data_IF_494340730263
#
_entry.id   IF_494340730263
#
_cell.length_a   1.000
_cell.length_b   1.000
_cell.length_c   1.000
_cell.angle_alpha   90.00
_cell.angle_beta   90.00
_cell.angle_gamma   90.00
#
_symmetry.space_group_name_H-M   'P 1'
#
loop_
_entity.id
_entity.type
_entity.pdbx_description
1 polymer ?
#
# COMPACT_ATOMS: atom_id res chain seq x y z
N UNK A 1 14.32 -11.01 -2.17
CA UNK A 1 13.94 -13.07 -1.45
C UNK A 1 12.27 -12.42 -0.49
N UNK A 2 11.30 -13.19 -1.18
CA UNK A 2 9.93 -12.94 -0.86
C UNK A 2 9.16 -14.22 -0.98
N UNK A 3 8.04 -14.53 0.02
CA UNK A 3 7.70 -15.81 -0.39
C UNK A 3 6.38 -15.58 0.04
N UNK A 4 5.09 -15.75 -1.22
CA UNK A 4 5.20 -16.52 -2.64
C UNK A 4 6.68 -15.69 -3.35
N UNK A 5 7.44 -16.25 -4.05
CA UNK A 5 8.16 -15.58 -4.97
C UNK A 5 7.79 -14.45 -6.20
N UNK A 6 8.41 -13.10 -6.62
CA UNK A 6 8.17 -12.87 -7.90
C UNK A 6 7.85 -13.89 -8.95
N UNK A 7 6.97 -13.46 -9.54
CA UNK A 7 6.65 -14.43 -11.17
C UNK A 7 6.86 -13.50 -12.54
N UNK A 8 6.56 -14.37 -13.08
CA UNK A 8 6.47 -14.10 -14.94
C UNK A 8 5.69 -12.29 -14.81
N UNK A 9 6.09 -11.91 -15.99
CA UNK A 9 5.08 -10.35 -16.11
C UNK A 9 3.96 -10.77 -16.62
N UNK A 10 3.45 -12.27 -17.60
CA UNK A 10 2.49 -12.16 -17.81
C UNK A 10 1.28 -13.02 -16.82
N UNK A 11 1.80 -13.41 -15.35
CA UNK A 11 1.55 -13.36 -14.37
C UNK A 11 0.99 -12.18 -13.74
N UNK A 12 1.29 -10.53 -13.76
CA UNK A 12 1.04 -9.74 -13.43
C UNK A 12 -0.01 -9.45 -14.36
N UNK A 13 -0.06 -9.88 -15.54
CA UNK A 13 -1.58 -8.76 -16.02
C UNK A 13 -2.67 -9.87 -15.80
N UNK A 14 -2.28 -11.34 -15.53
CA UNK A 14 -3.74 -12.02 -14.82
C UNK A 14 -4.03 -11.32 -13.60
N UNK A 15 -2.95 -11.20 -13.05
CA UNK A 15 -3.51 -10.31 -11.51
C UNK A 15 -4.61 -9.06 -11.75
N UNK A 16 -3.90 -8.05 -12.73
CA UNK A 16 -4.61 -6.77 -13.06
C UNK A 16 -6.16 -7.10 -13.35
N UNK A 17 -6.24 -8.00 -14.26
CA UNK A 17 -7.75 -8.77 -14.48
C UNK A 17 -8.43 -9.08 -13.42
N UNK A 18 -8.11 -9.89 -12.46
CA UNK A 18 -8.84 -10.39 -11.37
C UNK A 18 -8.90 -9.41 -10.29
N UNK A 19 -8.29 -8.33 -10.63
CA UNK A 19 -8.61 -7.00 -9.70
C UNK A 19 -10.02 -5.92 -10.45
N UNK A 20 -9.54 -5.98 -11.41
CA UNK A 20 -10.79 -5.40 -12.66
C UNK A 20 -11.84 -6.34 -12.21
N UNK A 21 -12.03 -7.22 -12.33
CA UNK A 21 -13.23 -8.46 -12.73
C UNK A 21 -13.79 -8.44 -11.15
N UNK A 22 -13.43 -8.22 -10.19
CA UNK A 22 -13.69 -9.03 -8.80
C UNK A 22 -13.22 -10.05 -8.29
N UNK A 23 -12.16 -11.03 -8.73
CA UNK A 23 -11.83 -12.01 -9.20
C UNK A 23 -11.29 -11.77 -7.52
N UNK A 24 -10.43 -11.15 -7.29
CA UNK A 24 -9.50 -10.49 -6.28
C UNK A 24 -10.05 -9.17 -5.64
N UNK A 25 -10.33 -9.21 -4.43
CA UNK A 25 -10.70 -7.95 -3.78
C UNK A 25 -10.11 -7.07 -3.08
N UNK A 26 -8.64 -7.55 -2.77
CA UNK A 26 -7.83 -7.00 -1.92
C UNK A 26 -6.35 -6.93 -2.05
N UNK A 27 -6.30 -5.64 -2.35
CA UNK A 27 -4.41 -5.12 -2.62
C UNK A 27 -3.73 -5.06 -0.80
N UNK A 28 -2.34 -5.79 -0.77
CA UNK A 28 -1.59 -5.54 0.76
C UNK A 28 -0.73 -5.72 -0.24
N UNK A 29 0.71 -5.78 1.00
CA UNK A 29 1.97 -5.40 0.70
C UNK A 29 3.06 -6.12 1.17
N UNK A 30 2.45 -7.37 2.34
CA UNK A 30 3.40 -8.05 3.06
C UNK A 30 4.46 -7.37 3.41
N UNK A 31 4.27 -6.42 3.98
CA UNK A 31 5.38 -5.30 4.52
C UNK A 31 6.31 -6.56 5.73
N UNK A 32 7.38 -6.90 5.33
CA UNK A 32 8.42 -7.28 5.96
C UNK A 32 9.42 -7.07 5.96
N UNK A 33 10.38 -5.83 6.18
CA UNK A 33 11.74 -5.23 6.13
C UNK A 33 12.95 -5.77 6.19
N UNK A 34 13.60 -5.98 5.76
CA UNK A 34 15.12 -6.52 6.44
C UNK A 34 16.16 -5.57 5.22
N UNK A 35 17.16 -4.71 6.14
CA UNK A 35 18.15 -4.90 5.64
C UNK A 35 18.84 -5.44 4.96
N UNK A 36 20.00 -4.55 3.76
CA UNK A 36 20.69 -5.43 2.63
C UNK A 36 21.90 -6.17 4.02
N UNK A 37 22.44 -5.65 4.50
CA UNK A 37 23.11 -6.36 5.79
C UNK A 37 22.31 -7.14 6.48
N UNK A 38 21.00 -7.80 6.69
CA UNK A 38 20.17 -8.65 7.30
C UNK A 38 20.35 -9.75 6.20
N UNK A 39 20.03 -9.36 4.83
CA UNK A 39 19.54 -10.11 3.74
C UNK A 39 21.10 -10.52 3.83
N UNK A 40 21.95 -10.18 3.91
CA UNK A 40 23.75 -11.07 3.15
C UNK A 40 23.85 -12.14 4.27
N UNK A 41 23.00 -12.30 5.39
CA UNK A 41 23.01 -13.67 6.09
C UNK A 41 22.88 -15.33 5.40
N UNK A 42 22.00 -15.08 4.01
CA UNK A 42 21.85 -15.90 2.99
C UNK A 42 22.65 -15.87 1.82
N UNK A 43 23.52 -15.19 1.85
CA UNK A 43 24.58 -14.71 0.74
C UNK A 43 24.79 -16.22 0.31
N UNK A 44 25.40 -17.29 0.98
CA UNK A 44 26.10 -18.65 0.42
C UNK A 44 24.64 -19.48 0.69
N UNK A 45 24.11 -19.69 0.75
CA UNK A 45 22.47 -20.28 0.72
C UNK A 45 21.10 -19.52 1.17
N UNK A 46 20.34 -19.48 -0.05
CA UNK A 46 19.24 -18.55 -0.07
C UNK A 46 18.33 -18.94 0.66
N UNK A 47 18.37 -19.94 1.32
CA UNK A 47 17.66 -20.33 2.46
C UNK A 47 16.97 -19.68 3.87
N UNK A 48 18.95 -19.36 3.71
CA UNK A 48 19.01 -18.44 5.05
C UNK A 48 18.55 -16.92 4.76
N UNK A 49 18.18 -16.59 3.72
CA UNK A 49 17.67 -14.77 3.70
C UNK A 49 16.40 -14.95 3.89
N UNK A 50 16.57 -14.17 4.77
CA UNK A 50 15.32 -13.49 5.90
C UNK A 50 14.08 -12.73 4.63
N UNK A 51 12.89 -13.81 4.88
CA UNK A 51 12.06 -13.69 3.31
C UNK A 51 11.21 -12.41 3.79
N UNK A 52 10.65 -11.67 2.89
CA UNK A 52 10.16 -10.22 2.89
C UNK A 52 10.54 -9.03 2.14
N UNK A 53 9.80 -7.93 1.56
CA UNK A 53 10.36 -6.50 1.45
C UNK A 53 9.44 -5.62 1.75
N UNK A 54 10.54 -4.42 1.67
CA UNK A 54 9.32 -3.31 2.24
C UNK A 54 8.40 -2.49 1.01
N UNK A 55 7.15 -2.16 1.55
CA UNK A 55 6.62 -1.29 0.51
C UNK A 55 4.82 -0.98 0.67
N UNK A 56 4.93 -0.56 2.14
CA UNK A 56 3.73 0.28 2.68
C UNK A 56 3.54 1.42 1.83
N UNK A 57 4.37 1.92 2.37
CA UNK A 57 4.58 3.12 1.94
C UNK A 57 4.13 3.83 0.44
N UNK A 58 4.57 2.57 -0.61
CA UNK A 58 4.28 3.22 -2.29
C UNK A 58 3.10 2.71 -3.11
N UNK A 59 2.33 1.50 -1.56
CA UNK A 59 1.42 0.58 -2.10
C UNK A 59 0.56 1.80 -3.06
N UNK A 60 -0.27 2.88 -2.31
CA UNK A 60 -1.01 3.42 -2.85
C UNK A 60 -0.83 4.10 -4.65
N UNK A 61 0.38 4.91 -4.47
CA UNK A 61 0.50 5.50 -5.69
C UNK A 61 0.91 4.80 -6.34
N UNK A 62 1.60 3.59 -6.08
CA UNK A 62 2.01 2.72 -6.99
C UNK A 62 0.69 1.95 -8.09
N UNK A 63 -0.50 1.46 -7.01
CA UNK A 63 -1.66 1.52 -7.65
C UNK A 63 -2.35 2.44 -8.16
N UNK A 64 -2.34 3.47 -8.14
CA UNK A 64 -2.78 4.57 -8.86
C UNK A 64 -2.17 4.97 -10.19
N UNK A 65 -0.81 4.49 -10.18
CA UNK A 65 -0.03 5.14 -11.64
C UNK A 65 -0.22 3.76 -12.41
N UNK A 66 0.55 2.79 -11.96
CA UNK A 66 -0.06 1.68 -12.84
C UNK A 66 -1.14 0.84 -13.29
N UNK A 67 -1.92 0.99 -12.11
CA UNK A 67 -3.28 0.72 -12.17
C UNK A 67 -4.51 1.72 -12.46
N UNK A 68 -5.26 2.99 -12.44
CA UNK A 68 -5.66 4.03 -12.61
C UNK A 68 -5.39 4.32 -13.40
N UNK A 69 -4.42 5.29 -13.72
CA UNK A 69 -3.68 6.18 -14.81
C UNK A 69 -3.28 5.12 -15.90
N UNK A 70 -3.08 4.35 -15.85
CA UNK A 70 -2.63 3.01 -16.83
C UNK A 70 -3.74 2.56 -17.40
N UNK A 71 -5.27 3.26 -16.76
CA UNK A 71 -6.69 2.33 -17.55
C UNK A 71 -6.71 1.06 -17.08
N UNK A 72 -6.13 0.65 -16.01
CA UNK A 72 -6.66 -0.74 -15.92
C UNK A 72 -7.36 -1.37 -14.72
N UNK A 73 -7.70 -0.30 -14.00
CA UNK A 73 -8.78 -0.06 -13.29
C UNK A 73 -9.85 1.20 -12.42
N UNK A 74 -10.54 1.44 -12.20
CA UNK A 74 -10.93 2.62 -11.91
C UNK A 74 -10.77 3.16 -10.35
N UNK A 75 -10.73 4.73 -10.09
CA UNK A 75 -10.51 5.18 -8.98
C UNK A 75 -11.56 4.59 -8.24
N UNK A 76 -12.79 4.33 -8.30
CA UNK A 76 -13.48 3.09 -7.50
C UNK A 76 -13.13 2.41 -6.90
N UNK A 77 -12.69 1.90 -7.78
CA UNK A 77 -11.91 0.41 -7.91
C UNK A 77 -10.85 -0.04 -6.74
N UNK A 78 -9.87 1.22 -7.04
CA UNK A 78 -8.90 1.69 -5.97
C UNK A 78 -9.37 1.62 -4.38
N UNK A 79 -10.13 2.25 -4.62
CA UNK A 79 -10.77 2.81 -3.23
C UNK A 79 -11.15 1.37 -2.42
N UNK A 80 -11.82 0.23 -3.18
CA UNK A 80 -12.57 -0.77 -2.85
C UNK A 80 -11.71 -1.70 -2.48
N UNK A 81 -10.55 -1.81 -3.39
CA UNK A 81 -9.24 -2.71 -3.26
C UNK A 81 -8.26 -2.28 -2.09
N UNK A 82 -8.03 -1.12 -1.71
CA UNK A 82 -7.04 -0.87 -0.49
C UNK A 82 -7.87 -0.32 0.57
N UNK A 83 -9.26 0.00 1.08
CA UNK A 83 -9.66 0.43 1.94
C UNK A 83 -11.26 -0.62 2.13
N UNK A 84 -12.25 0.00 1.20
CA UNK A 84 -13.66 -0.49 1.52
C UNK A 84 -13.64 -2.29 1.95
N UNK A 85 -12.92 -3.36 0.89
CA UNK A 85 -13.32 -4.62 0.89
C UNK A 85 -12.36 -4.88 2.23
N UNK A 86 -10.96 -4.28 2.25
CA UNK A 86 -10.98 -4.73 3.83
C UNK A 86 -10.97 -4.40 5.32
N UNK A 87 -12.01 -3.11 5.20
CA UNK A 87 -13.01 -2.59 6.19
C UNK A 87 -14.23 -3.63 6.30
N UNK A 88 -14.49 -4.28 5.60
CA UNK A 88 -15.74 -4.99 5.07
C UNK A 88 -15.43 -6.51 5.69
N UNK A 89 -14.12 -6.94 5.35
CA UNK A 89 -13.39 -8.25 5.37
C UNK A 89 -13.26 -8.35 7.09
N UNK A 90 -12.22 -7.58 7.84
CA UNK A 90 -12.52 -7.61 9.01
C UNK A 90 -13.22 -6.79 9.92
N UNK A 91 -14.88 -6.54 9.75
CA UNK A 91 -15.87 -6.48 10.22
C UNK A 91 -15.82 -4.93 10.57
N UNK A 92 -14.87 -3.94 10.14
CA UNK A 92 -14.74 -2.79 10.27
C UNK A 92 -15.41 -1.56 9.57
N UNK A 93 -16.50 -2.13 8.46
CA UNK A 93 -17.09 -1.26 7.78
C UNK A 93 -18.54 -0.95 8.82
N UNK A 94 -18.70 -0.17 8.62
CA UNK A 94 -18.63 1.31 7.87
C UNK A 94 -17.60 2.08 8.74
N UNK A 95 -17.30 1.81 9.99
CA UNK A 95 -16.48 2.79 10.95
C UNK A 95 -15.32 3.04 10.24
N UNK A 96 -14.47 2.18 9.11
CA UNK A 96 -13.71 2.03 8.17
C UNK A 96 -13.67 1.71 6.50
N UNK A 97 -12.88 2.45 5.94
CA UNK A 97 -12.86 2.13 4.36
C UNK A 97 -13.73 2.79 3.53
N UNK A 98 -14.70 3.76 3.91
CA UNK A 98 -15.87 4.99 3.35
C UNK A 98 -15.64 6.13 4.03
N UNK A 99 -15.88 7.06 3.19
CA UNK A 99 -16.10 8.77 3.92
C UNK A 99 -18.01 8.81 3.46
N UNK A 100 -18.17 8.58 4.89
CA UNK A 100 -19.54 9.20 4.92
C UNK A 100 -19.88 9.55 6.65
N UNK A 101 -20.61 10.20 7.16
CA UNK A 101 -21.10 10.59 8.40
C UNK A 101 -20.91 9.86 8.91
N UNK A 102 -20.42 9.71 10.21
CA UNK A 102 -20.78 8.72 11.17
C UNK A 102 -19.36 7.99 11.16
N UNK A 103 -18.39 7.53 10.10
CA UNK A 103 -17.09 7.15 9.82
C UNK A 103 -16.38 7.78 10.10
N UNK A 104 -15.11 6.97 11.05
CA UNK A 104 -13.83 7.86 11.17
C UNK A 104 -13.36 8.48 10.46
N UNK A 105 -12.75 9.41 10.12
CA UNK A 105 -11.90 10.07 9.34
C UNK A 105 -10.70 9.72 9.18
N UNK A 106 -10.60 9.06 8.32
CA UNK A 106 -9.00 8.24 7.99
C UNK A 106 -9.21 8.97 6.32
N UNK A 107 -8.90 9.83 6.63
CA UNK A 107 -8.70 10.35 4.90
C UNK A 107 -7.30 10.60 3.94
N UNK A 108 -7.15 9.88 2.75
CA UNK A 108 -5.96 10.29 2.41
C UNK A 108 -6.08 11.79 1.32
N UNK A 109 -5.67 12.72 1.10
CA UNK A 109 -4.91 13.58 -0.16
C UNK A 109 -4.14 12.81 -0.92
N UNK A 110 -4.48 12.37 -1.78
CA UNK A 110 -3.64 12.30 -2.85
C UNK A 110 -3.66 13.45 -4.10
N UNK A 111 -2.59 14.09 -4.90
CA UNK A 111 -2.01 15.04 -5.54
C UNK A 111 -1.84 13.59 -6.95
N UNK A 112 -2.46 14.27 -8.24
CA UNK A 112 -2.37 13.49 -9.40
C UNK A 112 -1.83 13.96 -10.29
N UNK A 113 -1.19 13.40 -11.37
CA UNK A 113 -0.91 14.38 -12.56
C UNK A 113 0.50 14.87 -12.03
N UNK A 114 1.50 14.70 -11.53
CA UNK A 114 2.95 14.44 -11.30
C UNK A 114 3.33 13.86 -11.49
N UNK A 115 4.88 14.49 -11.34
CA UNK A 115 6.32 13.52 -11.86
C UNK A 115 6.93 13.41 -10.44
N UNK A 116 6.78 12.26 -10.52
CA UNK A 116 7.29 11.49 -9.18
C UNK A 116 8.49 10.27 -9.59
N UNK A 117 9.23 9.75 -8.25
CA UNK A 117 10.15 8.74 -8.65
C UNK A 117 10.17 7.55 -7.17
N UNK A 118 10.47 6.72 -7.15
CA UNK A 118 10.18 5.97 -6.07
C UNK A 118 12.01 5.44 -5.49
N UNK A 119 12.09 6.12 -4.90
CA UNK A 119 13.59 6.26 -3.69
C UNK A 119 14.01 5.37 -2.91
N UNK A 120 14.64 4.95 -2.33
CA UNK A 120 15.17 4.43 -1.12
C UNK A 120 15.62 5.73 -0.29
N UNK A 121 16.14 7.13 -0.79
CA UNK A 121 17.02 8.10 -0.32
C UNK A 121 15.97 8.94 0.74
N UNK A 122 14.59 8.96 0.06
CA UNK A 122 13.34 9.68 0.54
C UNK A 122 12.52 9.20 1.06
N UNK A 123 12.45 7.76 1.05
CA UNK A 123 11.50 6.82 1.80
C UNK A 123 11.30 7.44 3.50
N UNK A 124 10.36 7.05 3.87
CA UNK A 124 10.10 6.88 5.42
C UNK A 124 10.44 5.48 5.91
N UNK A 125 10.39 4.45 4.85
CA UNK A 125 10.67 3.17 6.11
C UNK A 125 11.85 3.08 6.41
N UNK A 126 12.26 2.04 7.10
CA UNK A 126 13.41 2.06 8.09
C UNK A 126 14.27 0.87 7.47
N UNK A 127 14.41 0.95 6.22
CA UNK A 127 15.14 0.35 5.40
C UNK A 127 16.38 0.70 3.98
N UNK A 128 17.24 -0.20 3.92
CA UNK A 128 18.44 0.72 3.21
C UNK A 128 18.24 0.78 1.54
N UNK A 129 17.25 0.34 0.81
CA UNK A 129 16.47 -0.20 -0.43
C UNK A 129 14.99 0.45 -0.40
N UNK A 130 15.03 0.26 -1.64
CA UNK A 130 13.24 0.36 -2.18
C UNK A 130 13.36 -0.87 -3.70
N UNK A 131 12.46 -1.54 -3.18
CA UNK A 131 12.17 -2.99 -4.57
C UNK A 131 11.61 -2.33 -5.58
N UNK A 132 11.02 -1.00 -5.82
CA UNK A 132 10.34 -0.23 -6.89
C UNK A 132 11.81 0.99 -7.58
N UNK A 133 12.72 1.04 -6.64
CA UNK A 133 13.97 1.96 -7.26
C UNK A 133 13.65 2.37 -8.63
N UNK A 134 13.89 3.89 -8.83
CA UNK A 134 13.64 4.35 -9.72
C UNK A 134 12.29 4.33 -10.85
N UNK A 135 11.30 3.17 -10.32
CA UNK A 135 10.10 3.86 -10.81
C UNK A 135 9.25 4.95 -10.83
N UNK A 136 8.93 5.64 -12.44
CA UNK A 136 8.08 6.64 -12.00
C UNK A 136 6.58 6.89 -11.87
N UNK A 137 5.87 7.31 -10.72
CA UNK A 137 5.34 7.91 -10.51
C UNK A 137 4.18 8.92 -10.88
N UNK A 138 2.70 8.83 -11.18
CA UNK A 138 1.97 9.85 -11.51
C UNK A 138 1.19 10.75 -10.60
N UNK A 139 1.24 9.59 -9.61
CA UNK A 139 0.21 10.48 -8.17
C UNK A 139 1.32 10.54 -6.93
N UNK A 140 0.92 11.37 -6.04
CA UNK A 140 1.93 11.11 -4.70
C UNK A 140 0.59 11.50 -3.50
N UNK A 141 1.12 10.88 -2.26
CA UNK A 141 0.51 11.06 -0.92
C UNK A 141 0.51 12.46 -0.43
N UNK A 142 -0.12 13.74 -0.45
CA UNK A 142 -0.01 15.11 -0.06
C UNK A 142 0.11 15.12 1.59
N UNK A 143 -1.55 14.74 1.72
CA UNK A 143 -1.81 14.58 3.11
C UNK A 143 -2.65 13.64 3.47
N UNK A 144 -2.10 12.98 4.87
CA UNK A 144 -3.37 11.54 5.55
C UNK A 144 -3.76 12.26 6.90
N UNK A 145 -5.53 12.49 6.88
CA UNK A 145 -5.98 12.32 7.94
C UNK A 145 -6.18 11.29 8.79
N UNK A 146 -5.88 10.83 10.35
CA UNK A 146 -6.29 9.64 11.38
C UNK A 146 -7.39 10.27 11.81
N UNK A 147 -8.19 9.80 11.92
CA UNK A 147 -9.43 10.24 12.99
C UNK A 147 -9.77 12.05 12.60
N UNK A 148 -9.50 12.18 11.53
CA UNK A 148 -9.59 13.94 11.58
C UNK A 148 -7.78 14.82 11.99
N UNK A 149 -7.15 13.89 12.23
CA UNK A 149 -6.08 15.19 13.13
C UNK A 149 -5.22 14.50 11.31
N UNK A 150 -4.18 15.58 11.08
CA UNK A 150 -3.67 15.45 9.76
C UNK A 150 -1.92 15.26 10.71
N UNK A 151 -1.90 13.85 10.00
CA UNK A 151 -0.63 13.20 10.42
C UNK A 151 0.26 13.01 9.25
N UNK A 152 0.06 13.05 8.12
CA UNK A 152 1.28 13.69 7.02
C UNK A 152 0.43 15.01 6.36
N UNK A 153 1.65 15.72 6.29
CA UNK A 153 0.93 17.08 5.45
C UNK A 153 2.61 17.35 4.67
N UNK A 154 2.54 17.65 3.34
CA UNK A 154 3.00 18.00 2.59
C UNK A 154 4.34 16.89 2.11
N UNK A 155 3.21 15.40 1.95
CA UNK A 155 4.70 14.79 2.02
C UNK A 155 5.10 14.09 2.62
N UNK A 156 5.31 14.90 4.31
CA UNK A 156 5.94 14.47 5.33
C UNK A 156 5.31 13.85 6.56
N UNK A 157 5.73 12.79 7.43
CA UNK A 157 4.96 12.92 8.62
C UNK A 157 5.22 14.06 9.31
N UNK A 158 4.07 14.06 10.56
CA UNK A 158 3.94 15.49 11.40
C UNK A 158 3.63 15.14 12.75
N UNK A 159 3.02 13.78 12.48
CA UNK A 159 2.20 13.54 14.17
C UNK A 159 2.94 11.79 14.03
N UNK A 160 3.98 11.52 14.51
CA UNK A 160 3.77 10.43 14.91
C UNK A 160 3.05 8.75 15.78
N UNK A 161 3.11 8.45 15.95
CA UNK A 161 2.81 7.21 17.01
C UNK A 161 1.03 7.54 17.75
N UNK A 162 0.19 8.34 16.65
CA UNK A 162 -1.08 8.80 16.97
C UNK A 162 -1.87 7.15 16.71
N UNK A 163 -1.70 6.20 16.96
CA UNK A 163 -2.44 5.02 16.45
C UNK A 163 -3.20 4.52 17.77
N UNK A 164 -4.68 3.74 17.56
CA UNK A 164 -5.16 3.02 18.81
C UNK A 164 -6.24 1.71 17.82
N UNK A 165 -5.63 1.12 18.75
CA UNK A 165 -6.38 -0.74 18.72
C UNK A 165 -7.81 -0.46 18.41
N UNK A 166 -7.73 -1.22 17.33
CA UNK A 166 -9.63 -1.26 16.60
C UNK A 166 -10.55 -2.42 16.98
N UNK A 167 -11.59 -2.44 17.78
CA UNK A 167 -12.13 -3.86 17.82
C UNK A 167 -12.71 -3.85 16.77
N UNK A 168 -12.72 -5.10 16.22
CA UNK A 168 -13.92 -5.47 14.76
C UNK A 168 -14.94 -5.89 15.46
N UNK A 169 -15.73 -5.64 14.65
CA UNK A 169 -17.26 -6.91 14.86
C UNK A 169 -17.00 -8.32 14.06
N UNK A 170 -18.30 -8.53 13.51
CA UNK A 170 -18.63 -9.96 12.76
C UNK A 170 -17.90 -9.18 11.16
N UNK A 171 -17.57 -10.10 10.51
CA UNK A 171 -17.39 -9.60 9.09
C UNK A 171 -18.65 -9.79 8.28
N UNK A 172 -18.27 -9.39 7.14
CA UNK A 172 -19.87 -8.91 6.40
C UNK A 172 -19.50 -9.53 4.90
N UNK A 173 -18.73 -10.08 4.33
CA UNK A 173 -18.50 -10.67 3.64
C UNK A 173 -18.85 -12.03 3.43
#
# INVERSE_FOLDING_TARGET
MCAPPLRKPEDSQCLWRALADGTIQTVSTDHCSFTTAQKALGKDDFTKIPGGMPGVETRGALLYTYGVDAGRITRERMCQLLSENPAKLYGMYPEKGVIAPGSDADIVVMRTGVEDTVTAADQVQNVDYAPFEGRKLTARIESVFLRGTQVVKDHQVVVEKAGRFVKRGKYAL
#
